data_IF_947434788636
#
_entry.id   IF_947434788636
#
_cell.length_a   1.000
_cell.length_b   1.000
_cell.length_c   1.000
_cell.angle_alpha   90.00
_cell.angle_beta   90.00
_cell.angle_gamma   90.00
#
_symmetry.space_group_name_H-M   'P 1'
#
loop_
_entity.id
_entity.type
_entity.pdbx_description
1 polymer ?
2 polymer ?
3 water ?
#
# COMPACT_ATOMS: atom_id res chain seq x y z
N UNK A 40 7.35 15.85 21.32
CA UNK A 40 7.43 15.08 20.08
C UNK A 40 6.85 15.89 18.89
N UNK A 41 7.63 16.00 17.82
CA UNK A 41 7.15 16.71 16.62
C UNK A 41 6.12 15.87 15.88
N UNK A 42 5.45 16.53 14.92
CA UNK A 42 4.55 15.84 14.02
C UNK A 42 5.36 15.01 13.02
N UNK A 43 4.83 13.85 12.66
CA UNK A 43 5.47 12.97 11.68
C UNK A 43 5.18 13.53 10.29
N UNK A 44 6.06 13.30 9.31
CA UNK A 44 5.78 13.79 7.96
C UNK A 44 4.52 13.14 7.42
N UNK A 45 3.86 13.85 6.51
CA UNK A 45 2.68 13.29 5.86
C UNK A 45 3.04 12.05 5.06
N UNK A 46 2.06 11.16 4.87
CA UNK A 46 2.24 10.00 4.02
C UNK A 46 0.88 9.47 3.56
N UNK A 47 0.90 8.67 2.51
CA UNK A 47 -0.36 8.06 2.13
C UNK A 47 -0.64 6.91 3.08
N UNK A 48 -1.87 6.48 3.10
CA UNK A 48 -2.26 5.35 3.94
C UNK A 48 -2.00 4.06 3.18
N UNK A 49 -0.97 3.31 3.58
CA UNK A 49 -0.76 1.97 3.08
C UNK A 49 -1.84 1.05 3.64
N UNK A 50 -1.98 -0.12 3.01
CA UNK A 50 -2.98 -1.05 3.53
C UNK A 50 -2.59 -1.56 4.91
N UNK A 51 -1.28 -1.63 5.21
CA UNK A 51 -0.87 -2.06 6.53
C UNK A 51 -1.28 -1.03 7.57
N UNK A 52 -1.02 0.24 7.28
CA UNK A 52 -1.50 1.30 8.15
C UNK A 52 -2.99 1.16 8.33
N UNK A 53 -3.71 0.96 7.22
CA UNK A 53 -5.16 0.80 7.29
C UNK A 53 -5.58 -0.30 8.25
N UNK A 54 -4.95 -1.47 8.16
CA UNK A 54 -5.33 -2.59 9.03
C UNK A 54 -4.94 -2.30 10.47
N UNK A 55 -3.69 -1.90 10.70
CA UNK A 55 -3.24 -1.57 12.04
C UNK A 55 -4.13 -0.50 12.67
N UNK A 56 -4.41 0.59 11.93
CA UNK A 56 -5.18 1.70 12.50
C UNK A 56 -6.63 1.33 12.75
N UNK A 57 -7.22 0.52 11.85
CA UNK A 57 -8.61 0.12 12.00
C UNK A 57 -8.82 -0.67 13.29
N UNK A 58 -7.93 -1.63 13.54
CA UNK A 58 -8.00 -2.40 14.78
C UNK A 58 -7.77 -1.52 15.99
N UNK A 59 -6.81 -0.60 15.89
CA UNK A 59 -6.55 0.28 17.02
C UNK A 59 -7.80 1.11 17.34
N UNK A 60 -8.40 1.72 16.32
CA UNK A 60 -9.61 2.49 16.52
C UNK A 60 -10.72 1.61 17.09
N UNK A 61 -10.88 0.41 16.52
CA UNK A 61 -11.84 -0.56 17.04
C UNK A 61 -11.61 -0.84 18.51
N UNK A 62 -10.38 -1.21 18.86
CA UNK A 62 -10.07 -1.53 20.25
C UNK A 62 -10.35 -0.36 21.18
N UNK A 63 -10.08 0.87 20.73
CA UNK A 63 -10.24 2.00 21.64
C UNK A 63 -11.67 2.54 21.65
N UNK A 64 -12.57 1.74 21.13
CA UNK A 64 -13.98 2.06 21.06
C UNK A 64 -14.45 3.21 20.25
N UNK A 65 -13.89 3.37 19.07
CA UNK A 65 -14.30 4.44 18.21
C UNK A 65 -15.11 4.02 17.02
N UNK A 66 -15.90 4.94 16.51
CA UNK A 66 -16.66 4.70 15.33
C UNK A 66 -17.74 3.66 15.28
N UNK A 67 -17.63 2.61 16.05
CA UNK A 67 -18.59 1.53 15.88
C UNK A 67 -19.99 2.00 16.27
N UNK A 68 -20.93 1.82 15.35
CA UNK A 68 -22.31 2.17 15.57
C UNK A 68 -22.64 3.63 15.42
N UNK A 69 -21.63 4.50 15.27
CA UNK A 69 -21.89 5.92 15.19
C UNK A 69 -22.50 6.26 13.84
N UNK A 70 -23.39 7.24 13.82
CA UNK A 70 -24.02 7.64 12.58
C UNK A 70 -23.03 8.34 11.65
N UNK A 71 -23.04 7.92 10.39
CA UNK A 71 -22.21 8.53 9.36
C UNK A 71 -22.80 9.85 8.88
N UNK A 72 -21.92 10.81 8.61
CA UNK A 72 -22.30 12.08 8.02
C UNK A 72 -21.10 12.62 7.25
N UNK A 73 -21.37 13.53 6.32
CA UNK A 73 -20.28 14.20 5.62
C UNK A 73 -19.36 14.89 6.61
N UNK A 74 -19.92 15.62 7.57
CA UNK A 74 -19.08 16.30 8.55
C UNK A 74 -18.18 15.30 9.28
N UNK A 75 -18.76 14.18 9.71
CA UNK A 75 -17.98 13.22 10.48
C UNK A 75 -16.94 12.51 9.63
N UNK A 76 -17.26 12.25 8.37
CA UNK A 76 -16.26 11.84 7.40
C UNK A 76 -15.09 12.82 7.43
N UNK A 77 -15.38 14.13 7.36
CA UNK A 77 -14.29 15.10 7.33
C UNK A 77 -13.56 15.14 8.66
N UNK A 78 -14.30 15.04 9.76
CA UNK A 78 -13.67 15.01 11.08
C UNK A 78 -12.68 13.85 11.16
N UNK A 79 -13.07 12.69 10.65
CA UNK A 79 -12.17 11.54 10.63
C UNK A 79 -10.95 11.83 9.77
N UNK A 80 -11.15 12.32 8.54
CA UNK A 80 -10.04 12.74 7.70
C UNK A 80 -9.08 13.64 8.47
N UNK A 81 -9.61 14.65 9.15
CA UNK A 81 -8.78 15.66 9.80
C UNK A 81 -8.03 15.07 10.99
N UNK A 82 -8.72 14.25 11.78
CA UNK A 82 -8.10 13.67 12.95
C UNK A 82 -6.86 12.90 12.56
N UNK A 83 -6.97 12.03 11.57
CA UNK A 83 -5.83 11.20 11.22
C UNK A 83 -4.77 11.97 10.45
N UNK A 84 -5.16 13.03 9.73
CA UNK A 84 -4.16 13.86 9.09
C UNK A 84 -3.28 14.53 10.14
N UNK A 85 -3.90 15.18 11.12
CA UNK A 85 -3.17 15.95 12.11
C UNK A 85 -2.67 15.10 13.27
N UNK A 86 -2.96 13.81 13.28
CA UNK A 86 -2.46 12.92 14.32
C UNK A 86 -1.56 11.81 13.81
N UNK A 87 -1.71 11.39 12.56
CA UNK A 87 -0.81 10.37 12.03
C UNK A 87 -0.17 10.79 10.72
N UNK A 88 -0.37 12.03 10.29
CA UNK A 88 0.19 12.46 9.03
C UNK A 88 -0.39 11.73 7.84
N UNK A 89 -1.65 11.36 7.92
CA UNK A 89 -2.31 10.65 6.85
C UNK A 89 -2.95 11.66 5.92
N UNK A 90 -2.61 11.56 4.65
CA UNK A 90 -3.20 12.44 3.68
C UNK A 90 -4.62 11.99 3.55
N UNK A 91 -5.58 13.00 3.54
CA UNK A 91 -6.95 12.53 3.47
C UNK A 91 -7.44 12.16 2.10
N UNK A 92 -6.88 11.11 1.54
CA UNK A 92 -7.31 10.63 0.24
C UNK A 92 -7.67 9.18 0.26
N UNK A 93 -7.76 8.63 1.45
CA UNK A 93 -8.00 7.22 1.62
C UNK A 93 -9.45 6.89 1.94
N UNK A 94 -10.21 7.83 2.50
CA UNK A 94 -11.55 7.55 2.99
C UNK A 94 -12.56 7.74 1.88
N UNK A 95 -12.84 6.67 1.17
CA UNK A 95 -13.82 6.68 0.08
C UNK A 95 -14.62 5.39 0.19
N UNK A 96 -15.89 5.43 -0.16
CA UNK A 96 -16.74 4.26 -0.05
C UNK A 96 -17.51 4.00 -1.30
N UNK A 97 -18.00 2.79 -1.47
CA UNK A 97 -18.79 2.41 -2.64
C UNK A 97 -20.18 3.02 -2.65
N UNK A 98 -20.63 3.40 -3.83
CA UNK A 98 -21.87 4.11 -4.08
C UNK A 98 -23.31 3.68 -3.96
N UNK A 99 -23.64 2.51 -4.44
CA UNK A 99 -25.02 2.09 -4.51
C UNK A 99 -25.63 1.91 -3.19
N UNK A 100 -26.95 1.83 -3.14
CA UNK A 100 -27.61 1.62 -1.85
C UNK A 100 -27.05 0.39 -1.12
N UNK A 101 -27.38 0.30 0.14
CA UNK A 101 -26.91 -0.80 0.95
C UNK A 101 -25.57 -0.49 1.57
N UNK A 102 -24.84 -1.56 1.90
CA UNK A 102 -23.55 -1.44 2.55
C UNK A 102 -22.56 -0.77 1.61
N UNK A 103 -21.77 0.11 2.19
CA UNK A 103 -20.77 0.82 1.46
C UNK A 103 -19.46 0.29 1.94
N UNK A 104 -18.67 -0.17 1.02
CA UNK A 104 -17.42 -0.78 1.34
C UNK A 104 -16.31 0.18 1.10
N UNK A 105 -15.32 0.18 1.97
CA UNK A 105 -14.19 1.08 1.81
C UNK A 105 -13.43 0.76 0.56
N UNK A 106 -13.09 1.76 -0.20
CA UNK A 106 -12.34 1.54 -1.44
C UNK A 106 -10.83 1.48 -1.23
N UNK A 107 -10.33 1.91 -0.06
CA UNK A 107 -8.97 1.64 0.34
C UNK A 107 -8.94 0.26 0.99
N UNK A 108 -8.27 -0.71 0.36
CA UNK A 108 -8.18 -2.04 0.96
C UNK A 108 -7.43 -1.96 2.28
N UNK A 109 -7.90 -2.70 3.26
CA UNK A 109 -7.30 -2.73 4.57
C UNK A 109 -8.01 -1.87 5.60
N UNK A 110 -8.79 -0.89 5.17
CA UNK A 110 -9.60 -0.10 6.08
C UNK A 110 -10.83 -0.91 6.45
N UNK A 111 -11.05 -1.12 7.75
CA UNK A 111 -12.00 -2.12 8.22
C UNK A 111 -13.33 -1.53 8.65
N UNK A 112 -13.63 -0.31 8.26
CA UNK A 112 -14.83 0.35 8.71
C UNK A 112 -15.74 0.56 7.50
N UNK A 113 -16.77 -0.26 7.38
CA UNK A 113 -17.74 -0.07 6.32
C UNK A 113 -18.94 0.72 6.85
N UNK A 114 -19.83 1.10 5.92
CA UNK A 114 -21.06 1.83 6.24
C UNK A 114 -22.24 0.91 6.05
N UNK A 115 -23.02 0.73 7.11
CA UNK A 115 -24.18 -0.16 7.13
C UNK A 115 -25.44 0.69 7.21
N UNK A 116 -26.43 0.46 6.36
CA UNK A 116 -27.66 1.24 6.46
C UNK A 116 -28.45 0.91 7.72
N UNK A 117 -29.04 1.93 8.29
CA UNK A 117 -29.87 1.84 9.48
C UNK A 117 -31.31 2.11 9.04
N UNK A 118 -32.25 1.34 9.57
CA UNK A 118 -33.66 1.61 9.31
C UNK A 118 -34.18 2.62 10.32
N UNK A 119 -34.77 3.70 9.82
CA UNK A 119 -35.22 4.81 10.67
C UNK A 119 -36.62 5.23 10.22
N UNK A 125 -36.70 14.02 8.59
CA UNK A 125 -36.11 15.36 8.47
C UNK A 125 -36.29 16.02 7.10
N UNK A 126 -36.82 17.25 7.07
CA UNK A 126 -37.04 17.85 5.75
C UNK A 126 -35.82 18.66 5.35
N UNK A 127 -35.75 18.96 4.05
CA UNK A 127 -34.53 19.53 3.50
C UNK A 127 -34.18 20.85 4.17
N UNK A 128 -35.19 21.63 4.52
CA UNK A 128 -34.93 22.93 5.13
C UNK A 128 -34.26 22.78 6.50
N UNK A 129 -34.70 21.81 7.31
CA UNK A 129 -33.98 21.55 8.55
C UNK A 129 -32.54 21.18 8.26
N UNK A 130 -32.32 20.33 7.25
CA UNK A 130 -30.96 19.93 6.90
C UNK A 130 -30.07 21.14 6.63
N UNK A 131 -30.58 22.13 5.91
CA UNK A 131 -29.81 23.31 5.62
C UNK A 131 -29.46 24.06 6.90
N UNK A 132 -30.47 24.41 7.69
CA UNK A 132 -30.23 25.36 8.76
C UNK A 132 -29.75 24.72 10.04
N UNK A 133 -29.86 23.42 10.21
CA UNK A 133 -29.39 22.83 11.44
C UNK A 133 -28.44 21.69 11.11
N UNK A 134 -27.42 21.38 12.04
CA UNK A 134 -26.38 20.38 11.74
C UNK A 134 -26.86 18.97 11.99
N UNK A 135 -27.92 18.55 11.31
CA UNK A 135 -28.43 17.22 11.60
C UNK A 135 -27.36 16.22 11.27
N UNK A 136 -27.04 15.37 12.22
CA UNK A 136 -26.01 14.39 12.00
C UNK A 136 -26.44 12.97 11.66
N UNK A 137 -26.98 12.82 10.46
CA UNK A 137 -27.35 11.55 9.92
C UNK A 137 -27.09 11.74 8.47
N UNK A 138 -26.86 10.66 7.80
CA UNK A 138 -26.54 10.73 6.36
C UNK A 138 -27.76 10.91 5.47
N UNK A 139 -28.97 11.12 6.04
CA UNK A 139 -30.19 11.15 5.22
C UNK A 139 -30.04 12.04 4.00
N UNK A 140 -29.53 13.25 4.18
CA UNK A 140 -29.38 14.19 3.08
C UNK A 140 -27.96 14.30 2.56
N UNK A 141 -26.96 13.80 3.31
CA UNK A 141 -25.62 13.78 2.74
C UNK A 141 -25.53 12.68 1.69
N UNK A 142 -26.28 11.62 1.86
CA UNK A 142 -26.14 10.40 1.07
C UNK A 142 -26.96 10.52 -0.20
N UNK A 143 -26.37 10.30 -1.37
CA UNK A 143 -27.14 10.44 -2.62
C UNK A 143 -28.34 9.52 -2.70
N UNK A 144 -28.34 8.41 -1.98
CA UNK A 144 -29.43 7.46 -2.02
C UNK A 144 -30.33 7.58 -0.80
N UNK A 145 -30.15 8.65 0.00
CA UNK A 145 -30.98 8.95 1.13
C UNK A 145 -31.01 7.96 2.29
N UNK A 146 -30.14 6.96 2.28
CA UNK A 146 -30.08 6.02 3.39
C UNK A 146 -29.32 6.62 4.56
N UNK A 147 -29.72 6.23 5.77
CA UNK A 147 -29.00 6.60 6.99
C UNK A 147 -27.98 5.51 7.25
N UNK A 148 -26.70 5.88 7.25
CA UNK A 148 -25.60 4.94 7.34
C UNK A 148 -24.96 5.01 8.72
N UNK A 149 -24.45 3.87 9.16
CA UNK A 149 -23.70 3.80 10.41
C UNK A 149 -22.37 3.08 10.18
N UNK A 150 -21.35 3.46 10.97
CA UNK A 150 -20.06 2.81 10.84
C UNK A 150 -20.13 1.45 11.48
N UNK A 151 -19.58 0.44 10.82
CA UNK A 151 -19.51 -0.91 11.36
C UNK A 151 -18.12 -1.47 11.11
N UNK A 152 -17.55 -2.08 12.13
CA UNK A 152 -16.25 -2.73 12.00
C UNK A 152 -16.43 -4.11 11.36
N UNK A 153 -15.62 -4.40 10.34
CA UNK A 153 -15.67 -5.71 9.72
C UNK A 153 -14.24 -6.15 9.40
N UNK A 154 -13.72 -7.14 10.13
CA UNK A 154 -12.30 -7.51 9.95
C UNK A 154 -12.06 -8.37 8.72
N UNK A 155 -13.10 -8.95 8.12
CA UNK A 155 -12.88 -9.67 6.89
C UNK A 155 -12.45 -8.75 5.77
N UNK A 156 -12.62 -7.44 5.97
CA UNK A 156 -12.13 -6.48 5.00
C UNK A 156 -10.60 -6.50 4.91
N UNK A 157 -9.91 -7.11 5.87
CA UNK A 157 -8.48 -7.35 5.74
C UNK A 157 -8.17 -8.56 4.88
N UNK A 158 -9.17 -9.38 4.58
CA UNK A 158 -9.07 -10.63 3.84
C UNK A 158 -9.65 -10.52 2.45
N UNK A 159 -10.76 -9.82 2.33
CA UNK A 159 -11.37 -9.65 1.04
C UNK A 159 -11.51 -8.17 0.68
N UNK A 160 -11.06 -7.81 -0.49
CA UNK A 160 -11.16 -6.47 -0.96
C UNK A 160 -12.53 -6.45 -1.58
N UNK A 161 -13.55 -6.35 -0.75
CA UNK A 161 -14.90 -6.38 -1.24
C UNK A 161 -15.24 -5.27 -2.17
N UNK A 162 -14.83 -4.08 -1.86
CA UNK A 162 -15.14 -2.99 -2.78
C UNK A 162 -14.66 -3.32 -4.19
N UNK A 163 -13.40 -3.74 -4.33
CA UNK A 163 -12.84 -3.98 -5.65
C UNK A 163 -13.51 -5.16 -6.33
N UNK A 164 -13.77 -6.23 -5.57
CA UNK A 164 -14.34 -7.44 -6.15
C UNK A 164 -15.79 -7.24 -6.50
N UNK A 165 -16.49 -6.37 -5.77
CA UNK A 165 -17.90 -6.16 -6.07
C UNK A 165 -18.16 -4.99 -7.03
N UNK A 166 -17.40 -3.90 -6.94
CA UNK A 166 -17.68 -2.69 -7.72
C UNK A 166 -16.44 -2.21 -8.47
N UNK A 167 -15.91 -3.05 -9.38
CA UNK A 167 -14.70 -2.63 -10.13
C UNK A 167 -14.90 -1.33 -10.86
N UNK A 168 -16.10 -1.10 -11.40
CA UNK A 168 -16.38 0.12 -12.15
C UNK A 168 -16.10 1.37 -11.34
N UNK A 169 -16.16 1.27 -10.02
CA UNK A 169 -15.93 2.44 -9.17
C UNK A 169 -14.46 2.72 -8.94
N UNK A 170 -13.55 2.14 -9.72
CA UNK A 170 -12.11 2.37 -9.57
C UNK A 170 -11.44 2.87 -10.84
N UNK B 40 14.11 11.68 -19.71
CA UNK B 40 13.41 11.47 -18.44
C UNK B 40 14.38 10.92 -17.39
N UNK B 41 14.47 11.61 -16.23
CA UNK B 41 15.27 11.09 -15.12
C UNK B 41 14.54 9.95 -14.44
N UNK B 42 15.26 9.25 -13.57
CA UNK B 42 14.63 8.18 -12.80
C UNK B 42 13.66 8.78 -11.79
N UNK B 43 12.54 8.09 -11.55
CA UNK B 43 11.54 8.56 -10.59
C UNK B 43 12.04 8.32 -9.18
N UNK B 44 11.63 9.13 -8.19
CA UNK B 44 12.09 8.92 -6.81
C UNK B 44 11.67 7.56 -6.28
N UNK B 45 12.42 7.08 -5.29
CA UNK B 45 12.04 5.84 -4.64
C UNK B 45 10.70 5.97 -3.90
N UNK B 46 9.98 4.87 -3.85
CA UNK B 46 8.74 4.79 -3.11
C UNK B 46 8.47 3.32 -2.82
N UNK B 47 7.60 3.08 -1.83
CA UNK B 47 7.23 1.72 -1.54
C UNK B 47 6.19 1.25 -2.55
N UNK B 48 6.02 -0.06 -2.65
CA UNK B 48 5.02 -0.63 -3.54
C UNK B 48 3.70 -0.65 -2.82
N UNK B 49 2.80 0.26 -3.21
CA UNK B 49 1.44 0.19 -2.73
C UNK B 49 0.75 -1.01 -3.38
N UNK B 50 -0.38 -1.40 -2.81
CA UNK B 50 -1.13 -2.47 -3.43
C UNK B 50 -1.72 -2.05 -4.77
N UNK B 51 -1.94 -0.76 -5.00
CA UNK B 51 -2.39 -0.36 -6.34
C UNK B 51 -1.26 -0.53 -7.35
N UNK B 52 -0.04 -0.09 -7.01
CA UNK B 52 1.11 -0.39 -7.85
C UNK B 52 1.25 -1.89 -8.08
N UNK B 53 1.20 -2.65 -6.99
CA UNK B 53 1.32 -4.10 -7.08
C UNK B 53 0.34 -4.67 -8.09
N UNK B 54 -0.94 -4.29 -7.99
CA UNK B 54 -1.94 -4.84 -8.90
C UNK B 54 -1.72 -4.36 -10.32
N UNK B 55 -1.59 -3.04 -10.50
CA UNK B 55 -1.36 -2.53 -11.85
C UNK B 55 -0.13 -3.17 -12.47
N UNK B 56 0.98 -3.21 -11.72
CA UNK B 56 2.24 -3.73 -12.29
C UNK B 56 2.15 -5.22 -12.55
N UNK B 57 1.46 -5.98 -11.69
CA UNK B 57 1.35 -7.42 -11.90
C UNK B 57 0.66 -7.72 -13.22
N UNK B 58 -0.45 -7.02 -13.49
CA UNK B 58 -1.17 -7.17 -14.74
C UNK B 58 -0.32 -6.73 -15.92
N UNK B 59 0.43 -5.65 -15.77
CA UNK B 59 1.28 -5.19 -16.85
C UNK B 59 2.32 -6.25 -17.21
N UNK B 60 3.00 -6.79 -16.20
CA UNK B 60 4.03 -7.81 -16.41
C UNK B 60 3.44 -9.04 -17.07
N UNK B 61 2.27 -9.47 -16.60
CA UNK B 61 1.53 -10.56 -17.24
C UNK B 61 1.27 -10.27 -18.71
N UNK B 62 0.67 -9.14 -19.01
CA UNK B 62 0.36 -8.79 -20.36
C UNK B 62 1.54 -8.70 -21.26
N UNK B 63 2.68 -8.35 -20.73
CA UNK B 63 3.89 -8.17 -21.50
C UNK B 63 4.82 -9.35 -21.72
N UNK B 64 4.39 -10.55 -21.38
CA UNK B 64 5.24 -11.70 -21.54
C UNK B 64 5.07 -12.04 -20.13
N UNK B 65 6.10 -11.94 -19.31
CA UNK B 65 5.87 -12.16 -17.93
C UNK B 65 6.83 -12.89 -17.11
N UNK B 66 6.28 -13.46 -16.09
CA UNK B 66 7.06 -14.28 -15.23
C UNK B 66 6.49 -15.63 -15.30
N UNK B 67 5.35 -15.69 -15.95
CA UNK B 67 4.58 -16.90 -16.01
C UNK B 67 5.32 -18.08 -16.52
N UNK B 68 5.23 -19.13 -15.74
CA UNK B 68 5.87 -20.40 -16.00
C UNK B 68 7.34 -20.50 -15.66
N UNK B 69 8.00 -19.40 -15.30
CA UNK B 69 9.43 -19.37 -15.02
C UNK B 69 9.71 -20.01 -13.66
N UNK B 70 10.84 -20.72 -13.58
CA UNK B 70 11.27 -21.32 -12.33
C UNK B 70 11.78 -20.26 -11.38
N UNK B 71 11.31 -20.32 -10.13
CA UNK B 71 11.77 -19.41 -9.10
C UNK B 71 13.18 -19.82 -8.66
N UNK B 72 14.00 -18.82 -8.37
CA UNK B 72 15.33 -18.99 -7.82
C UNK B 72 15.68 -17.74 -7.00
N UNK B 73 16.64 -17.90 -6.09
CA UNK B 73 17.09 -16.76 -5.29
C UNK B 73 17.60 -15.63 -6.16
N UNK B 74 18.46 -15.95 -7.13
CA UNK B 74 18.98 -14.91 -8.03
C UNK B 74 17.84 -14.22 -8.75
N UNK B 75 16.88 -15.00 -9.28
CA UNK B 75 15.79 -14.37 -10.03
C UNK B 75 14.90 -13.53 -9.14
N UNK B 76 14.72 -13.95 -7.89
CA UNK B 76 14.08 -13.08 -6.91
C UNK B 76 14.76 -11.71 -6.89
N UNK B 77 16.11 -11.70 -6.82
CA UNK B 77 16.82 -10.42 -6.78
C UNK B 77 16.74 -9.68 -8.10
N UNK B 78 16.83 -10.39 -9.22
CA UNK B 78 16.76 -9.75 -10.53
C UNK B 78 15.45 -8.97 -10.68
N UNK B 79 14.34 -9.58 -10.25
CA UNK B 79 13.06 -8.88 -10.26
C UNK B 79 13.08 -7.67 -9.32
N UNK B 80 13.50 -7.87 -8.07
CA UNK B 80 13.67 -6.76 -7.13
C UNK B 80 14.44 -5.62 -7.78
N UNK B 81 15.57 -5.93 -8.39
CA UNK B 81 16.43 -4.90 -8.94
C UNK B 81 15.78 -4.25 -10.15
N UNK B 82 15.14 -5.07 -10.98
CA UNK B 82 14.48 -4.54 -12.16
C UNK B 82 13.46 -3.47 -11.77
N UNK B 83 12.62 -3.75 -10.79
CA UNK B 83 11.62 -2.76 -10.41
C UNK B 83 12.22 -1.63 -9.58
N UNK B 84 13.34 -1.84 -8.91
CA UNK B 84 14.00 -0.73 -8.24
C UNK B 84 14.54 0.28 -9.25
N UNK B 85 15.33 -0.19 -10.20
CA UNK B 85 15.98 0.74 -11.12
C UNK B 85 15.13 1.14 -12.32
N UNK B 86 13.93 0.59 -12.48
CA UNK B 86 13.06 1.00 -13.57
C UNK B 86 11.74 1.64 -13.13
N UNK B 87 11.25 1.33 -11.93
CA UNK B 87 10.07 1.98 -11.38
C UNK B 87 10.32 2.60 -10.02
N UNK B 88 11.56 2.59 -9.53
CA UNK B 88 11.84 3.17 -8.23
C UNK B 88 11.14 2.49 -7.08
N UNK B 89 10.95 1.18 -7.15
CA UNK B 89 10.29 0.43 -6.07
C UNK B 89 11.35 -0.07 -5.09
N UNK B 90 11.21 0.30 -3.84
CA UNK B 90 12.14 -0.17 -2.86
C UNK B 90 11.98 -1.67 -2.79
N UNK B 91 13.17 -2.39 -2.76
CA UNK B 91 13.01 -3.84 -2.76
C UNK B 91 12.72 -4.45 -1.41
N UNK B 92 11.56 -4.15 -0.89
CA UNK B 92 11.15 -4.70 0.37
C UNK B 92 9.75 -5.29 0.30
N UNK B 93 9.26 -5.47 -0.90
CA UNK B 93 7.91 -5.95 -1.13
C UNK B 93 7.83 -7.42 -1.49
N UNK B 94 8.90 -8.01 -2.05
CA UNK B 94 8.85 -9.36 -2.60
C UNK B 94 9.14 -10.42 -1.54
N UNK B 95 8.09 -10.90 -0.92
CA UNK B 95 8.21 -11.94 0.07
C UNK B 95 7.03 -12.90 -0.09
N UNK B 96 7.29 -14.18 0.19
CA UNK B 96 6.29 -15.21 -0.01
C UNK B 96 6.06 -16.01 1.26
N UNK B 97 4.90 -16.61 1.38
CA UNK B 97 4.63 -17.48 2.50
C UNK B 97 5.46 -18.71 2.26
N UNK B 98 5.75 -19.45 3.30
CA UNK B 98 6.64 -20.57 3.18
C UNK B 98 6.24 -22.01 3.11
N UNK B 99 5.29 -22.38 3.91
CA UNK B 99 5.05 -23.80 4.06
C UNK B 99 5.13 -24.49 2.72
N UNK B 100 5.02 -25.81 2.72
CA UNK B 100 5.00 -26.54 1.44
C UNK B 100 3.86 -26.05 0.55
N UNK B 101 3.93 -26.39 -0.71
CA UNK B 101 2.84 -26.02 -1.58
C UNK B 101 2.97 -24.64 -2.16
N UNK B 102 1.84 -24.02 -2.45
CA UNK B 102 1.84 -22.69 -3.03
C UNK B 102 2.38 -21.69 -2.03
N UNK B 103 3.21 -20.79 -2.52
CA UNK B 103 3.72 -19.65 -1.75
C UNK B 103 3.06 -18.40 -2.26
N UNK B 104 2.37 -17.73 -1.40
CA UNK B 104 1.56 -16.53 -1.61
C UNK B 104 2.34 -15.28 -1.31
N UNK B 105 2.18 -14.26 -2.16
CA UNK B 105 2.86 -12.97 -1.91
C UNK B 105 2.41 -12.36 -0.60
N UNK B 106 3.37 -11.90 0.20
CA UNK B 106 2.94 -11.27 1.45
C UNK B 106 2.60 -9.79 1.26
N UNK B 107 2.97 -9.20 0.13
CA UNK B 107 2.47 -7.88 -0.23
C UNK B 107 1.13 -8.08 -0.94
N UNK B 108 0.06 -7.61 -0.32
CA UNK B 108 -1.24 -7.70 -0.93
C UNK B 108 -1.25 -6.95 -2.25
N UNK B 109 -1.86 -7.55 -3.27
CA UNK B 109 -1.96 -6.93 -4.56
C UNK B 109 -0.92 -7.39 -5.55
N UNK B 110 0.15 -8.00 -5.07
CA UNK B 110 1.12 -8.60 -5.96
C UNK B 110 0.50 -9.91 -6.44
N UNK B 111 0.38 -10.06 -7.75
CA UNK B 111 -0.48 -11.12 -8.27
C UNK B 111 0.31 -12.33 -8.76
N UNK B 112 1.57 -12.45 -8.37
CA UNK B 112 2.42 -13.53 -8.86
C UNK B 112 2.81 -14.43 -7.69
N UNK B 113 2.23 -15.63 -7.64
CA UNK B 113 2.50 -16.62 -6.61
C UNK B 113 3.52 -17.68 -7.08
N UNK B 114 3.96 -18.52 -6.14
CA UNK B 114 4.89 -19.60 -6.43
C UNK B 114 4.16 -20.93 -6.32
N UNK B 115 4.17 -21.67 -7.40
CA UNK B 115 3.46 -22.95 -7.51
C UNK B 115 4.48 -24.06 -7.60
N UNK B 116 4.32 -25.14 -6.83
CA UNK B 116 5.25 -26.26 -6.95
C UNK B 116 5.07 -26.99 -8.28
N UNK B 117 6.20 -27.33 -8.89
CA UNK B 117 6.27 -28.09 -10.14
C UNK B 117 6.97 -29.39 -9.84
N UNK B 118 6.46 -30.50 -10.36
CA UNK B 118 7.22 -31.75 -10.26
C UNK B 118 8.04 -31.92 -11.51
N UNK B 119 9.30 -32.31 -11.30
CA UNK B 119 10.30 -32.24 -12.36
C UNK B 119 11.02 -33.57 -12.51
N UNK B 120 11.23 -33.96 -13.78
CA UNK B 120 11.96 -35.17 -14.15
C UNK B 120 13.32 -35.22 -13.47
N UNK B 121 13.62 -36.36 -12.85
CA UNK B 121 14.88 -36.46 -12.12
C UNK B 121 16.10 -36.36 -13.03
N UNK B 122 15.91 -36.41 -14.36
CA UNK B 122 16.96 -36.04 -15.30
C UNK B 122 17.14 -34.52 -15.36
N UNK B 123 16.03 -33.78 -15.36
CA UNK B 123 16.06 -32.32 -15.40
C UNK B 123 16.11 -31.68 -14.03
N UNK B 124 16.18 -32.47 -12.95
CA UNK B 124 16.37 -31.89 -11.63
C UNK B 124 17.76 -31.25 -11.52
N UNK B 125 17.83 -30.13 -10.80
CA UNK B 125 19.07 -29.40 -10.72
C UNK B 125 20.08 -30.19 -9.92
N UNK B 126 21.28 -30.32 -10.46
CA UNK B 126 22.32 -31.08 -9.79
C UNK B 126 22.88 -30.27 -8.62
N UNK B 127 22.89 -30.88 -7.44
CA UNK B 127 23.33 -30.17 -6.25
C UNK B 127 24.79 -29.75 -6.32
N UNK B 128 25.64 -30.50 -7.01
CA UNK B 128 26.99 -30.00 -7.19
C UNK B 128 27.00 -28.70 -7.98
N UNK B 129 26.20 -28.62 -9.04
CA UNK B 129 26.08 -27.37 -9.80
C UNK B 129 25.54 -26.24 -8.92
N UNK B 130 24.51 -26.53 -8.11
CA UNK B 130 23.99 -25.56 -7.16
C UNK B 130 25.08 -24.99 -6.25
N UNK B 131 26.01 -25.82 -5.79
CA UNK B 131 27.10 -25.31 -4.97
C UNK B 131 27.96 -24.33 -5.73
N UNK B 132 28.43 -24.75 -6.89
CA UNK B 132 29.48 -23.99 -7.57
C UNK B 132 28.97 -22.89 -8.48
N UNK B 133 27.69 -22.91 -8.81
CA UNK B 133 27.06 -21.87 -9.62
C UNK B 133 25.80 -21.38 -8.93
N UNK B 134 25.20 -20.30 -9.42
CA UNK B 134 23.97 -19.82 -8.78
C UNK B 134 22.85 -20.81 -9.04
N UNK B 135 21.89 -20.86 -8.12
CA UNK B 135 20.82 -21.85 -8.20
C UNK B 135 19.97 -21.64 -9.45
N UNK B 136 19.81 -22.72 -10.21
CA UNK B 136 18.88 -22.73 -11.34
C UNK B 136 17.43 -22.77 -10.87
N UNK B 137 17.17 -23.32 -9.70
CA UNK B 137 15.81 -23.51 -9.24
C UNK B 137 15.79 -23.29 -7.74
N UNK B 138 14.60 -23.39 -7.17
CA UNK B 138 14.45 -23.28 -5.74
C UNK B 138 14.72 -24.60 -5.01
N UNK B 139 15.01 -25.68 -5.73
CA UNK B 139 15.04 -27.02 -5.12
C UNK B 139 15.96 -27.14 -3.92
N UNK B 140 17.18 -26.61 -4.02
CA UNK B 140 18.12 -26.78 -2.94
C UNK B 140 18.15 -25.59 -1.99
N UNK B 141 17.62 -24.45 -2.42
CA UNK B 141 17.41 -23.30 -1.55
C UNK B 141 16.16 -23.44 -0.68
N UNK B 142 15.19 -24.22 -1.13
CA UNK B 142 13.86 -24.24 -0.51
C UNK B 142 13.84 -25.23 0.66
N UNK B 143 13.35 -24.81 1.83
CA UNK B 143 13.28 -25.71 3.01
C UNK B 143 12.45 -26.96 2.79
N UNK B 144 11.53 -26.96 1.85
CA UNK B 144 10.68 -28.12 1.58
C UNK B 144 11.10 -28.85 0.31
N UNK B 145 12.27 -28.53 -0.24
CA UNK B 145 12.80 -29.19 -1.41
C UNK B 145 11.99 -29.04 -2.68
N UNK B 146 10.97 -28.19 -2.67
CA UNK B 146 10.13 -28.02 -3.85
C UNK B 146 10.75 -27.11 -4.91
N UNK B 147 10.49 -27.45 -6.17
CA UNK B 147 10.82 -26.60 -7.30
C UNK B 147 9.61 -25.69 -7.56
N UNK B 148 9.82 -24.38 -7.44
CA UNK B 148 8.73 -23.42 -7.51
C UNK B 148 8.75 -22.66 -8.83
N UNK B 149 7.55 -22.34 -9.32
CA UNK B 149 7.41 -21.53 -10.51
C UNK B 149 6.39 -20.41 -10.28
N UNK B 150 6.60 -19.30 -11.01
CA UNK B 150 5.70 -18.16 -10.94
C UNK B 150 4.42 -18.44 -11.71
N UNK B 151 3.28 -18.14 -11.10
CA UNK B 151 1.98 -18.24 -11.74
C UNK B 151 1.22 -16.96 -11.46
N UNK B 152 0.64 -16.39 -12.50
CA UNK B 152 -0.18 -15.21 -12.36
C UNK B 152 -1.52 -15.63 -11.79
N UNK B 153 -1.98 -14.94 -10.78
CA UNK B 153 -3.28 -15.23 -10.22
C UNK B 153 -3.96 -13.91 -9.90
N UNK B 154 -4.98 -13.52 -10.66
CA UNK B 154 -5.58 -12.20 -10.44
C UNK B 154 -6.52 -12.18 -9.26
N UNK B 155 -6.95 -13.35 -8.78
CA UNK B 155 -7.79 -13.38 -7.60
C UNK B 155 -7.06 -12.84 -6.39
N UNK B 156 -5.75 -12.74 -6.46
CA UNK B 156 -4.96 -12.15 -5.39
C UNK B 156 -5.20 -10.65 -5.26
N UNK B 157 -5.85 -10.00 -6.23
CA UNK B 157 -6.31 -8.64 -6.02
C UNK B 157 -7.58 -8.59 -5.17
N UNK B 158 -8.19 -9.74 -4.92
CA UNK B 158 -9.44 -9.85 -4.20
C UNK B 158 -9.28 -10.45 -2.82
N UNK B 159 -8.42 -11.43 -2.70
CA UNK B 159 -8.21 -12.08 -1.43
C UNK B 159 -6.77 -12.04 -1.01
N UNK B 160 -6.54 -11.59 0.20
CA UNK B 160 -5.21 -11.52 0.72
C UNK B 160 -4.97 -12.89 1.27
N UNK B 161 -4.66 -13.81 0.40
CA UNK B 161 -4.47 -15.20 0.79
C UNK B 161 -3.36 -15.40 1.76
N UNK B 162 -2.24 -14.76 1.53
CA UNK B 162 -1.16 -14.88 2.49
C UNK B 162 -1.65 -14.54 3.87
N UNK B 163 -2.29 -13.37 4.02
CA UNK B 163 -2.68 -12.91 5.33
C UNK B 163 -3.72 -13.83 5.94
N UNK B 164 -4.68 -14.29 5.13
CA UNK B 164 -5.79 -15.05 5.69
C UNK B 164 -5.35 -16.46 6.07
N UNK B 165 -4.38 -17.02 5.35
CA UNK B 165 -3.98 -18.41 5.59
C UNK B 165 -2.83 -18.50 6.59
N UNK B 166 -1.88 -17.56 6.55
CA UNK B 166 -0.67 -17.65 7.38
C UNK B 166 -0.45 -16.37 8.17
N UNK B 167 -1.39 -15.98 9.03
CA UNK B 167 -1.20 -14.75 9.83
C UNK B 167 0.07 -14.75 10.65
N UNK B 168 0.48 -15.94 11.14
CA UNK B 168 1.68 -16.08 11.96
C UNK B 168 2.92 -15.51 11.28
N UNK B 169 2.96 -15.50 9.95
CA UNK B 169 4.14 -14.99 9.25
C UNK B 169 4.12 -13.46 9.14
N UNK B 170 3.32 -12.78 9.96
CA UNK B 170 3.20 -11.32 9.96
C UNK B 170 3.46 -10.74 11.35
N UNK C 4 -0.13 26.28 -5.44
CA UNK C 4 1.15 25.97 -6.07
C UNK C 4 0.86 25.27 -7.40
N UNK C 5 1.36 25.84 -8.49
CA UNK C 5 1.10 25.32 -9.84
C UNK C 5 2.42 24.88 -10.43
N UNK C 6 2.47 23.64 -10.90
CA UNK C 6 3.67 23.11 -11.53
C UNK C 6 3.35 22.79 -12.98
N UNK C 7 4.42 22.65 -13.75
CA UNK C 7 4.38 22.30 -15.15
C UNK C 7 5.26 21.06 -15.33
N UNK C 8 4.74 20.10 -16.09
CA UNK C 8 5.52 18.92 -16.40
C UNK C 8 6.72 19.28 -17.27
N UNK C 9 7.90 18.86 -16.84
CA UNK C 9 9.09 19.00 -17.65
C UNK C 9 9.43 17.73 -18.42
N UNK C 10 8.75 16.63 -18.12
CA UNK C 10 8.89 15.40 -18.90
C UNK C 10 7.55 14.70 -18.93
N UNK C 11 7.43 13.76 -19.85
CA UNK C 11 6.25 12.92 -19.94
C UNK C 11 6.38 11.78 -18.91
N UNK C 12 5.27 11.46 -18.24
CA UNK C 12 5.23 10.43 -17.21
C UNK C 12 4.04 9.50 -17.44
N UNK C 13 4.32 8.24 -17.73
CA UNK C 13 3.29 7.22 -17.82
C UNK C 13 3.29 6.51 -16.48
N UNK C 14 2.26 6.76 -15.67
CA UNK C 14 2.23 6.34 -14.30
C UNK C 14 1.42 5.06 -14.08
N UNK C 15 1.37 4.65 -12.83
CA UNK C 15 0.62 3.46 -12.47
C UNK C 15 -0.64 3.88 -11.71
N UNK C 16 -1.49 2.91 -11.47
CA UNK C 16 -2.73 3.15 -10.73
C UNK C 16 -2.44 3.84 -9.41
N UNK C 17 -2.96 5.05 -9.26
CA UNK C 17 -2.70 5.94 -8.14
C UNK C 17 -1.80 7.11 -8.46
N UNK C 18 -1.20 7.13 -9.65
CA UNK C 18 -0.38 8.23 -10.13
C UNK C 18 -1.22 9.14 -11.02
N UNK C 19 -0.74 10.35 -11.20
CA UNK C 19 -1.26 11.26 -12.21
C UNK C 19 -0.31 11.21 -13.40
N UNK C 20 -0.80 10.72 -14.54
CA UNK C 20 -0.04 10.76 -15.79
C UNK C 20 -0.19 12.13 -16.44
N UNK C 21 0.88 12.60 -17.08
CA UNK C 21 0.91 13.90 -17.71
C UNK C 21 1.91 13.89 -18.86
N UNK C 22 1.93 14.97 -19.62
CA UNK C 22 2.83 15.10 -20.73
C UNK C 22 3.62 16.35 -20.50
N UNK C 23 4.77 16.48 -21.15
CA UNK C 23 5.59 17.65 -20.94
C UNK C 23 4.76 18.86 -21.22
N UNK C 24 4.90 19.85 -20.38
CA UNK C 24 4.16 21.06 -20.53
C UNK C 24 2.82 21.10 -19.83
N UNK C 25 2.23 19.95 -19.54
CA UNK C 25 0.99 19.92 -18.77
C UNK C 25 1.16 20.62 -17.43
N UNK C 26 0.13 21.35 -17.02
CA UNK C 26 0.15 22.06 -15.75
C UNK C 26 -0.88 21.48 -14.80
N UNK C 27 -0.52 21.43 -13.52
CA UNK C 27 -1.36 20.80 -12.50
C UNK C 27 -1.03 21.43 -11.17
N UNK C 28 -2.02 21.41 -10.26
CA UNK C 28 -1.87 21.96 -8.91
C UNK C 28 -1.20 20.93 -8.01
N UNK C 29 -0.29 21.38 -7.16
CA UNK C 29 0.23 20.52 -6.11
C UNK C 29 -0.78 20.50 -4.98
N UNK C 30 -1.25 19.32 -4.61
CA UNK C 30 -2.12 19.22 -3.45
C UNK C 30 -1.37 18.82 -2.19
N UNK C 31 -0.32 18.03 -2.31
CA UNK C 31 0.58 17.77 -1.20
C UNK C 31 2.02 17.80 -1.73
N UNK C 32 2.88 18.47 -0.99
CA UNK C 32 4.28 18.64 -1.38
C UNK C 32 5.19 17.88 -0.42
N UNK C 33 4.66 16.91 0.29
CA UNK C 33 5.48 16.20 1.26
C UNK C 33 6.27 15.10 0.55
N UNK C 34 7.48 14.85 1.01
CA UNK C 34 8.30 13.79 0.43
C UNK C 34 8.71 14.15 -1.00
N UNK C 35 9.18 13.13 -1.73
CA UNK C 35 9.55 13.34 -3.12
C UNK C 35 8.49 12.84 -4.10
N UNK C 36 7.42 12.20 -3.61
CA UNK C 36 6.22 11.98 -4.40
C UNK C 36 5.14 12.94 -3.92
N UNK C 37 4.49 13.63 -4.87
CA UNK C 37 3.54 14.68 -4.56
C UNK C 37 2.15 14.31 -5.08
N UNK C 38 1.15 14.84 -4.39
CA UNK C 38 -0.23 14.76 -4.83
C UNK C 38 -0.57 15.97 -5.70
N UNK C 39 -1.29 15.71 -6.79
CA UNK C 39 -1.55 16.79 -7.72
C UNK C 39 -2.88 16.57 -8.41
N UNK C 40 -3.48 17.68 -8.85
CA UNK C 40 -4.70 17.66 -9.64
C UNK C 40 -4.38 18.29 -10.99
N UNK C 41 -4.78 17.61 -12.06
CA UNK C 41 -4.55 18.14 -13.40
C UNK C 41 -5.52 19.26 -13.70
N UNK C 42 -4.98 20.40 -14.15
CA UNK C 42 -5.82 21.51 -14.55
C UNK C 42 -6.67 21.20 -15.77
N UNK C 43 -6.19 20.28 -16.61
CA UNK C 43 -6.93 19.91 -17.81
C UNK C 43 -8.09 18.98 -17.49
N UNK C 44 -7.90 18.05 -16.55
CA UNK C 44 -8.83 16.96 -16.30
C UNK C 44 -9.49 16.98 -14.94
N UNK C 45 -8.99 17.79 -14.01
CA UNK C 45 -9.39 17.66 -12.61
C UNK C 45 -9.15 16.25 -12.08
N UNK C 46 -8.19 15.53 -12.70
CA UNK C 46 -7.80 14.19 -12.29
C UNK C 46 -6.70 14.30 -11.26
N UNK C 47 -6.82 13.56 -10.16
CA UNK C 47 -5.89 13.63 -9.06
C UNK C 47 -5.03 12.37 -8.98
N UNK C 48 -3.81 12.53 -8.48
CA UNK C 48 -2.91 11.40 -8.37
C UNK C 48 -1.53 11.84 -7.93
N UNK C 49 -0.65 10.86 -7.81
CA UNK C 49 0.71 11.09 -7.37
C UNK C 49 1.67 11.21 -8.54
N UNK C 50 2.66 12.10 -8.37
CA UNK C 50 3.59 12.45 -9.43
C UNK C 50 5.00 12.53 -8.86
N UNK C 51 6.01 12.26 -9.69
CA UNK C 51 7.41 12.43 -9.27
C UNK C 51 7.75 13.90 -9.25
N UNK C 52 8.19 14.40 -8.09
CA UNK C 52 8.45 15.83 -7.97
C UNK C 52 9.52 16.29 -8.94
N UNK C 53 10.56 15.47 -9.15
CA UNK C 53 11.66 15.88 -10.00
C UNK C 53 11.28 16.03 -11.47
N UNK C 54 10.08 15.61 -11.87
CA UNK C 54 9.59 15.75 -13.22
C UNK C 54 8.87 17.07 -13.46
N UNK C 55 8.77 17.95 -12.47
CA UNK C 55 7.99 19.18 -12.63
C UNK C 55 8.77 20.35 -12.08
N UNK C 56 8.26 21.55 -12.37
CA UNK C 56 8.77 22.82 -11.84
C UNK C 56 7.61 23.79 -11.72
N UNK C 57 7.71 24.71 -10.75
CA UNK C 57 6.66 25.70 -10.48
C UNK C 57 6.43 26.68 -11.62
N UNK D 3 26.15 3.01 4.82
CA UNK D 3 26.43 2.89 6.24
C UNK D 3 26.13 4.22 6.94
N UNK D 4 25.14 4.95 6.45
CA UNK D 4 24.64 6.15 7.14
C UNK D 4 23.87 5.71 8.39
N UNK D 5 24.30 6.23 9.55
CA UNK D 5 23.76 5.82 10.85
C UNK D 5 23.10 7.03 11.50
N UNK D 6 21.85 6.87 11.93
CA UNK D 6 21.14 7.95 12.60
C UNK D 6 20.84 7.53 14.02
N UNK D 7 20.53 8.52 14.85
CA UNK D 7 20.18 8.30 16.25
C UNK D 7 18.85 8.98 16.56
N UNK D 8 17.99 8.26 17.29
CA UNK D 8 16.70 8.79 17.69
C UNK D 8 16.84 10.01 18.59
N UNK D 9 16.10 11.09 18.27
CA UNK D 9 15.96 12.26 19.12
C UNK D 9 14.66 12.31 19.89
N UNK D 10 13.71 11.42 19.59
CA UNK D 10 12.48 11.30 20.36
C UNK D 10 12.02 9.85 20.26
N UNK D 11 11.11 9.46 21.16
CA UNK D 11 10.54 8.12 21.07
C UNK D 11 9.50 8.11 19.97
N UNK D 12 9.42 7.00 19.25
CA UNK D 12 8.43 6.86 18.19
C UNK D 12 7.77 5.50 18.33
N UNK D 13 6.46 5.53 18.59
CA UNK D 13 5.61 4.33 18.59
C UNK D 13 4.88 4.32 17.25
N UNK D 14 5.30 3.42 16.35
CA UNK D 14 4.81 3.39 14.99
C UNK D 14 3.72 2.35 14.75
N UNK D 15 3.36 2.21 13.48
CA UNK D 15 2.33 1.28 13.04
C UNK D 15 2.93 0.15 12.24
N UNK D 16 2.14 -0.83 11.86
CA UNK D 16 2.64 -1.96 11.14
C UNK D 16 3.36 -1.44 9.92
N UNK D 17 4.60 -1.85 9.76
CA UNK D 17 5.44 -1.41 8.68
C UNK D 17 6.37 -0.29 9.07
N UNK D 18 6.18 0.28 10.25
CA UNK D 18 7.11 1.25 10.76
C UNK D 18 8.08 0.55 11.68
N UNK D 19 9.21 1.18 11.85
CA UNK D 19 10.17 0.79 12.87
C UNK D 19 9.93 1.70 14.07
N UNK D 20 9.52 1.12 15.19
CA UNK D 20 9.36 1.88 16.43
C UNK D 20 10.71 2.00 17.12
N UNK D 21 10.90 3.13 17.80
CA UNK D 21 12.18 3.31 18.47
C UNK D 21 12.00 4.26 19.65
N UNK D 22 13.02 4.33 20.49
CA UNK D 22 13.06 5.26 21.60
C UNK D 22 14.24 6.20 21.46
N UNK D 23 14.11 7.37 22.09
CA UNK D 23 15.15 8.40 22.03
C UNK D 23 16.50 7.79 22.36
N UNK D 24 17.50 8.10 21.54
CA UNK D 24 18.82 7.60 21.74
C UNK D 24 19.15 6.36 20.93
N UNK D 25 18.13 5.59 20.54
CA UNK D 25 18.38 4.44 19.69
C UNK D 25 19.07 4.87 18.41
N UNK D 26 20.04 4.08 17.96
CA UNK D 26 20.76 4.35 16.73
C UNK D 26 20.42 3.26 15.73
N UNK D 27 20.30 3.63 14.47
CA UNK D 27 19.88 2.70 13.44
C UNK D 27 20.45 3.09 12.08
N UNK D 28 20.60 2.09 11.21
CA UNK D 28 21.07 2.32 9.84
C UNK D 28 19.92 2.84 8.99
N UNK D 29 20.18 3.86 8.18
CA UNK D 29 19.22 4.23 7.15
C UNK D 29 19.43 3.30 5.97
N UNK D 30 18.37 2.60 5.56
CA UNK D 30 18.49 1.76 4.37
C UNK D 30 17.99 2.46 3.12
N UNK D 31 17.00 3.33 3.23
CA UNK D 31 16.67 4.25 2.15
C UNK D 31 16.38 5.61 2.75
N UNK D 32 16.91 6.67 2.12
CA UNK D 32 16.72 8.03 2.62
C UNK D 32 15.91 8.88 1.66
N UNK D 33 15.08 8.29 0.82
CA UNK D 33 14.30 9.10 -0.11
C UNK D 33 13.06 9.66 0.58
N UNK D 34 12.71 10.89 0.21
CA UNK D 34 11.57 11.48 0.85
C UNK D 34 11.86 11.81 2.30
N UNK D 35 10.77 12.04 3.01
CA UNK D 35 10.69 12.33 4.45
C UNK D 35 10.31 11.15 5.32
N UNK D 36 9.86 10.04 4.75
CA UNK D 36 9.75 8.78 5.45
C UNK D 36 10.86 7.90 4.93
N UNK D 37 11.64 7.34 5.83
CA UNK D 37 12.84 6.61 5.48
C UNK D 37 12.72 5.16 5.88
N UNK D 38 13.45 4.30 5.17
CA UNK D 38 13.61 2.92 5.56
C UNK D 38 14.79 2.83 6.51
N UNK D 39 14.66 2.00 7.54
CA UNK D 39 15.74 1.90 8.51
C UNK D 39 15.77 0.51 9.12
N UNK D 40 16.96 0.16 9.61
CA UNK D 40 17.18 -1.05 10.40
C UNK D 40 17.74 -0.60 11.74
N UNK D 41 17.13 -1.08 12.82
CA UNK D 41 17.59 -0.75 14.17
C UNK D 41 18.83 -1.56 14.53
N UNK D 42 19.86 -0.85 15.02
CA UNK D 42 21.07 -1.52 15.49
C UNK D 42 20.80 -2.41 16.68
N UNK D 43 19.75 -2.12 17.45
CA UNK D 43 19.43 -2.92 18.63
C UNK D 43 18.83 -4.28 18.27
N UNK D 44 17.95 -4.31 17.26
CA UNK D 44 17.09 -5.45 16.99
C UNK D 44 17.32 -6.11 15.64
N UNK D 45 17.99 -5.44 14.71
CA UNK D 45 18.04 -5.79 13.29
C UNK D 45 16.65 -5.79 12.66
N UNK D 46 15.71 -5.06 13.23
CA UNK D 46 14.36 -4.94 12.71
C UNK D 46 14.26 -3.78 11.71
N UNK D 47 13.57 -4.03 10.60
CA UNK D 47 13.42 -3.07 9.53
C UNK D 47 12.01 -2.49 9.53
N UNK D 48 11.90 -1.26 9.06
CA UNK D 48 10.63 -0.55 9.05
C UNK D 48 10.84 0.89 8.64
N UNK D 49 9.73 1.62 8.56
CA UNK D 49 9.78 3.01 8.12
C UNK D 49 9.77 3.98 9.31
N UNK D 50 10.50 5.08 9.18
CA UNK D 50 10.64 6.01 10.30
C UNK D 50 10.45 7.45 9.83
N UNK D 51 10.00 8.34 10.71
CA UNK D 51 9.91 9.76 10.36
C UNK D 51 11.31 10.36 10.43
N UNK D 52 11.76 10.93 9.32
CA UNK D 52 13.11 11.48 9.25
C UNK D 52 13.30 12.62 10.25
N UNK D 53 12.27 13.43 10.49
CA UNK D 53 12.38 14.53 11.44
C UNK D 53 12.56 14.07 12.88
N UNK D 54 12.44 12.77 13.16
CA UNK D 54 12.71 12.25 14.49
C UNK D 54 14.16 11.87 14.71
N UNK D 55 15.03 11.98 13.71
CA UNK D 55 16.40 11.49 13.82
C UNK D 55 17.40 12.51 13.27
N UNK D 56 18.67 12.26 13.56
CA UNK D 56 19.78 13.08 13.06
C UNK D 56 21.03 12.21 12.87
N UNK D 57 21.88 12.63 11.94
CA UNK D 57 23.14 11.92 11.66
C UNK D 57 24.08 11.97 12.87
#
# INVERSE_FOLDING_TARGET
GAMATPWRNPAEEREKLAYRKQNMDDIDEEDDDLVGVSVRPKVPLRTMSYKLAIDMSHFIKEKGGLEGIYYSARRHRILDIYLEKEEGIIPDWQDYTSGPGIRYPKTFGWLWKLVPVNVSDEAQEDEEHYLMHPAQTSQWDDPWGEVLAWKFDPTLAYTYEAYVRYPEEFGS
GAMATPWRNPAEEREKLAYRKQNMDDIDEEDDDLVGVSVRPKVPLRTMSYKLAIDMSHFIKEKGGLEGIYYSARRHRILDIYLEKEEGIIPDWQDYTSGPGIRYPKTFGWLWKLVPVNVSDEAQEDEEHYLMHPAQTSQWDDPWGEVLAWKFDPTLAYTYEAYVRYPEEFGS
MEDIIVVALYDYEGWWGDLSFQKGDQMVVLEESGEWWKARSLATRKEGYIPSNYVARVDS
MEDIIVVALYDYEGWWGDLSFQKGDQMVVLEESGEWWKARSLATRKEGYIPSNYVARVDS
#
